data_IF_544866447816
#
_entry.id   IF_544866447816
#
_cell.length_a   1.000
_cell.length_b   1.000
_cell.length_c   1.000
_cell.angle_alpha   90.00
_cell.angle_beta   90.00
_cell.angle_gamma   90.00
#
_symmetry.space_group_name_H-M   'P 1'
#
loop_
_entity.id
_entity.type
_entity.pdbx_description
1 polymer ?
#
# COMPACT_ATOMS: atom_id res chain seq x y z
N UNK A 1 -1.82 8.88 -7.54
CA UNK A 1 -1.98 8.50 -8.86
C UNK A 1 -1.65 8.40 -10.42
N UNK A 2 -1.63 9.81 -10.55
CA UNK A 2 -1.18 9.85 -12.10
C UNK A 2 -0.06 10.18 -12.34
N UNK A 3 1.16 9.58 -11.45
CA UNK A 3 2.40 9.47 -11.91
C UNK A 3 2.70 7.93 -11.57
N UNK A 4 1.80 7.04 -11.75
CA UNK A 4 2.05 5.42 -11.19
C UNK A 4 3.71 5.21 -10.08
N UNK A 5 3.69 6.12 -8.93
CA UNK A 5 4.23 5.33 -8.40
C UNK A 5 4.36 5.22 -7.30
N UNK A 6 4.25 4.03 -6.68
CA UNK A 6 4.16 3.61 -5.08
C UNK A 6 5.19 4.21 -4.18
N UNK A 7 5.03 4.38 -3.10
CA UNK A 7 5.63 4.82 -1.52
C UNK A 7 6.43 3.63 -1.21
N UNK A 8 8.05 3.55 -1.36
CA UNK A 8 8.61 2.73 -0.85
C UNK A 8 9.05 2.70 0.33
N UNK A 9 9.36 1.81 1.64
CA UNK A 9 10.18 2.16 2.73
C UNK A 9 11.77 2.30 2.49
N UNK A 10 11.94 2.07 1.22
CA UNK A 10 13.54 2.22 0.87
C UNK A 10 14.07 3.25 0.60
N UNK A 11 14.98 4.16 1.49
CA UNK A 11 15.43 5.52 1.96
C UNK A 11 16.74 5.23 1.40
N UNK A 12 16.86 6.17 0.47
CA UNK A 12 18.75 7.07 -0.26
C UNK A 12 19.65 7.94 0.85
N UNK A 13 19.09 8.06 1.70
CA UNK A 13 19.58 8.68 3.21
C UNK A 13 19.03 10.04 3.25
N UNK A 14 18.31 10.38 2.03
CA UNK A 14 17.67 11.73 2.24
C UNK A 14 16.34 11.57 1.94
N UNK A 15 15.83 10.91 0.87
CA UNK A 15 14.40 10.60 0.75
C UNK A 15 13.95 8.65 0.27
N UNK A 16 12.81 8.97 0.35
CA UNK A 16 12.22 7.35 -0.11
C UNK A 16 11.95 7.45 -1.80
N UNK A 17 12.40 6.16 -1.69
CA UNK A 17 11.75 5.04 -3.41
C UNK A 17 10.54 5.62 -4.40
N UNK A 18 10.44 5.92 -5.20
CA UNK A 18 9.31 5.00 -5.90
C UNK A 18 9.13 4.20 -6.43
N UNK A 19 8.82 3.18 -6.18
CA UNK A 19 8.26 1.93 -7.27
C UNK A 19 7.90 2.11 -8.57
N UNK A 20 7.87 1.78 -9.41
CA UNK A 20 7.04 1.44 -10.60
C UNK A 20 5.89 0.91 -10.41
N UNK A 21 4.73 1.54 -11.12
CA UNK A 21 3.36 0.41 -10.91
C UNK A 21 2.20 0.63 -11.81
N UNK A 22 2.04 -0.57 -11.69
CA UNK A 22 0.33 -0.28 -13.37
C UNK A 22 -0.84 -0.54 -12.20
N UNK A 23 -2.03 0.30 -13.11
CA UNK A 23 -3.29 0.00 -12.39
C UNK A 23 -3.72 0.07 -13.63
N UNK A 24 -4.68 -1.75 -13.82
CA UNK A 24 -5.69 -1.87 -14.89
C UNK A 24 -7.12 -2.63 -14.19
N UNK A 25 -7.88 -1.64 -14.82
CA UNK A 25 -9.35 -2.18 -14.06
C UNK A 25 -9.14 -1.96 -12.52
N UNK A 26 -8.90 -1.03 -11.86
CA UNK A 26 -8.43 -1.01 -10.72
C UNK A 26 -7.71 -1.52 -9.70
N UNK A 27 -6.95 -2.19 -10.41
CA UNK A 27 -5.81 -3.23 -9.47
C UNK A 27 -4.88 -2.38 -10.01
N UNK A 28 -3.97 -2.66 -8.31
CA UNK A 28 -2.47 -2.22 -8.90
C UNK A 28 -1.84 -3.49 -8.78
N UNK A 29 -0.79 -3.03 -9.78
CA UNK A 29 0.27 -4.36 -9.62
C UNK A 29 1.92 -3.62 -9.96
N UNK A 30 2.67 -4.66 -10.03
CA UNK A 30 4.31 -4.09 -9.95
C UNK A 30 5.10 -3.81 -8.80
N UNK A 31 3.76 -3.38 -7.50
CA UNK A 31 4.56 -3.07 -6.21
C UNK A 31 5.33 -4.36 -5.32
N UNK A 32 6.59 -3.79 -4.71
CA UNK A 32 6.95 -4.77 -3.88
C UNK A 32 6.81 -5.13 -2.71
N UNK A 33 7.36 -5.67 -1.76
CA UNK A 33 7.10 -5.66 -0.39
C UNK A 33 7.31 -4.15 0.70
N UNK A 34 8.33 -3.70 0.30
CA UNK A 34 9.05 -2.33 0.71
C UNK A 34 8.03 -1.34 0.21
N UNK A 35 6.79 -1.38 -0.61
CA UNK A 35 5.23 -0.42 -0.70
C UNK A 35 4.18 -0.70 0.16
N UNK A 36 4.52 -2.08 0.74
CA UNK A 36 3.70 -2.01 1.48
C UNK A 36 3.30 -1.48 3.03
N UNK A 37 2.53 -0.75 3.32
CA UNK A 37 2.44 0.19 4.63
C UNK A 37 1.68 -0.67 5.55
N UNK A 38 1.53 -1.03 6.85
CA UNK A 38 0.52 -1.10 7.93
C UNK A 38 -0.01 0.50 8.35
N UNK A 39 -1.36 0.35 8.11
CA UNK A 39 -2.14 1.40 8.89
C UNK A 39 -2.28 1.06 10.09
N UNK A 40 -2.20 2.32 11.24
CA UNK A 40 -2.31 1.96 12.78
C UNK A 40 -2.95 4.14 12.74
N UNK A 41 -3.94 3.80 13.57
CA UNK A 41 -4.83 4.76 13.95
C UNK A 41 -4.47 5.60 15.49
N UNK A 42 -3.83 6.48 15.93
CA UNK A 42 -3.88 6.91 16.97
C UNK A 42 -5.04 6.97 17.45
N UNK A 43 -5.28 7.52 18.78
CA UNK A 43 -6.36 8.28 19.84
C UNK A 43 -6.79 9.08 19.21
N UNK A 44 -5.98 10.19 19.26
CA UNK A 44 -6.43 11.35 18.31
C UNK A 44 -6.63 11.54 17.15
N UNK A 45 -7.21 10.08 16.12
CA UNK A 45 -7.75 10.15 15.17
C UNK A 45 -6.49 10.15 13.69
N UNK A 46 -5.51 10.67 14.30
CA UNK A 46 -4.54 11.00 13.57
C UNK A 46 -3.43 9.76 12.81
N UNK A 47 -3.05 9.12 11.98
CA UNK A 47 -2.96 7.90 11.47
C UNK A 47 -1.13 8.05 11.31
N UNK A 48 -0.35 6.39 11.34
CA UNK A 48 0.18 6.01 11.26
C UNK A 48 0.86 5.12 10.24
N UNK A 49 2.08 5.18 9.54
CA UNK A 49 2.14 4.37 8.40
C UNK A 49 3.35 3.77 8.71
N UNK A 50 2.90 1.94 8.68
CA UNK A 50 4.42 1.18 9.39
C UNK A 50 4.87 0.44 8.20
N UNK A 51 6.22 -0.25 8.47
CA UNK A 51 6.64 -1.20 7.52
C UNK A 51 6.32 -2.39 8.23
N UNK A 52 7.03 -3.75 7.18
CA UNK A 52 6.52 -4.92 7.73
C UNK A 52 7.31 -5.17 9.22
N UNK A 53 8.80 -4.55 9.34
CA UNK A 53 9.37 -4.27 10.65
C UNK A 53 9.06 -3.24 11.85
N UNK A 54 7.94 -2.96 11.68
CA UNK A 54 7.81 -1.91 12.44
C UNK A 54 7.72 -0.42 12.74
N UNK A 55 8.97 -0.16 11.70
CA UNK A 55 9.11 1.31 11.69
C UNK A 55 8.28 2.15 10.94
N UNK A 56 8.29 3.16 11.14
CA UNK A 56 7.22 4.52 10.97
C UNK A 56 6.90 5.30 9.96
N UNK A 57 6.41 5.98 9.04
CA UNK A 57 6.89 6.80 7.73
C UNK A 57 6.75 7.84 8.77
N UNK A 58 7.76 8.79 8.74
CA UNK A 58 8.18 9.89 9.80
C UNK A 58 8.56 11.49 8.80
N UNK A 59 8.81 12.15 9.76
CA UNK A 59 9.44 13.38 8.70
C UNK A 59 10.50 13.88 10.17
N UNK A 60 11.63 14.64 9.73
CA UNK A 60 12.77 15.07 10.09
C UNK A 60 12.39 16.81 10.83
N UNK A 61 12.87 17.29 11.96
CA UNK A 61 12.44 18.54 12.72
C UNK A 61 12.79 19.42 11.53
N UNK A 62 13.84 19.02 10.63
CA UNK A 62 14.60 20.11 9.88
C UNK A 62 14.41 19.40 8.50
N UNK A 63 14.33 18.93 7.61
CA UNK A 63 14.08 18.45 6.07
C UNK A 63 12.91 17.96 5.93
N UNK A 64 12.94 18.51 4.45
CA UNK A 64 11.51 17.90 3.82
C UNK A 64 11.50 16.32 3.65
N UNK A 65 12.40 15.57 4.11
CA UNK A 65 12.53 14.12 3.76
C UNK A 65 11.59 13.29 4.54
N UNK A 66 11.64 12.45 3.79
CA UNK A 66 10.29 11.38 4.60
C UNK A 66 10.89 9.92 5.08
N UNK A 67 12.08 10.25 6.33
CA UNK A 67 12.59 8.93 6.64
C UNK A 67 11.64 8.21 7.66
N UNK A 68 12.02 7.00 8.22
CA UNK A 68 11.79 6.09 8.82
C UNK A 68 11.93 6.39 10.58
N UNK A 69 10.86 6.52 11.63
CA UNK A 69 10.95 6.79 12.95
C UNK A 69 11.88 7.84 13.51
N UNK A 70 11.68 9.23 12.47
CA UNK A 70 12.03 10.18 13.08
C UNK A 70 11.06 10.93 14.50
N UNK A 71 11.29 12.27 14.50
CA UNK A 71 10.44 13.08 15.14
C UNK A 71 8.82 12.87 14.93
N UNK A 72 8.37 13.26 13.94
CA UNK A 72 6.66 13.26 13.32
C UNK A 72 6.20 12.17 12.75
N UNK A 73 5.64 10.90 13.30
CA UNK A 73 5.16 9.85 12.44
C UNK A 73 3.94 9.97 12.54
N UNK A 74 3.28 10.67 13.13
CA UNK A 74 1.12 10.85 12.53
C UNK A 74 0.99 11.59 11.50
N UNK A 75 -0.04 11.40 10.82
CA UNK A 75 -0.54 11.88 9.58
C UNK A 75 -1.91 12.68 9.96
N UNK A 76 -2.57 13.03 9.16
CA UNK A 76 -3.88 13.34 9.20
C UNK A 76 -4.24 13.28 7.05
N UNK A 77 -5.12 12.47 6.83
CA UNK A 77 -6.32 12.22 6.10
C UNK A 77 -7.16 12.97 4.82
N UNK A 78 -6.82 14.64 4.96
CA UNK A 78 -7.74 15.30 4.06
C UNK A 78 -8.35 14.83 2.52
N UNK A 79 -9.05 15.16 2.52
CA UNK A 79 -10.05 14.47 0.94
C UNK A 79 -9.23 15.46 -0.27
N UNK A 80 -8.76 14.99 -1.28
CA UNK A 80 -8.24 15.33 -2.20
C UNK A 80 -9.44 15.83 -3.46
N UNK A 81 -8.78 16.87 -4.28
CA UNK A 81 -9.72 17.33 -5.36
C UNK A 81 -10.14 15.94 -6.25
N UNK A 82 -9.02 15.24 -6.27
CA UNK A 82 -9.26 14.15 -6.95
C UNK A 82 -9.75 13.05 -6.40
N UNK A 83 -10.83 12.16 -6.94
CA UNK A 83 -11.42 11.29 -6.58
C UNK A 83 -10.87 9.88 -6.15
N UNK A 84 -11.40 9.73 -4.93
CA UNK A 84 -10.98 8.57 -4.00
C UNK A 84 -9.05 8.55 -3.65
N UNK A 85 -8.94 9.94 -3.55
CA UNK A 85 -7.85 10.50 -3.39
C UNK A 85 -7.39 11.04 -2.14
N UNK A 86 -6.28 10.98 -1.56
CA UNK A 86 -6.13 11.74 -0.33
C UNK A 86 -4.77 12.80 -0.44
N UNK A 87 -4.72 13.59 0.79
CA UNK A 87 -3.54 14.82 0.83
C UNK A 87 -3.21 13.57 2.14
N UNK A 88 -2.22 13.41 2.41
CA UNK A 88 -1.82 12.94 3.67
C UNK A 88 -0.70 13.94 3.73
N UNK A 89 -0.59 14.61 5.17
CA UNK A 89 -0.48 15.90 5.94
C UNK A 89 0.66 14.94 7.21
N UNK A 90 1.35 15.48 7.37
CA UNK A 90 2.04 15.48 8.29
C UNK A 90 1.85 16.28 9.58
N UNK A 91 1.27 16.00 10.43
CA UNK A 91 0.74 16.64 11.93
C UNK A 91 1.93 17.62 12.61
N UNK A 92 3.05 17.19 12.71
CA UNK A 92 4.25 17.77 13.76
C UNK A 92 4.65 19.12 12.72
N UNK A 93 4.94 18.38 11.30
CA UNK A 93 5.30 20.04 10.30
C UNK A 93 4.42 20.27 9.49
N UNK A 94 3.06 20.05 9.79
CA UNK A 94 1.91 20.58 8.74
C UNK A 94 2.59 20.17 7.12
N UNK A 95 3.26 19.40 7.17
CA UNK A 95 3.71 19.23 5.30
C UNK A 95 3.13 18.13 5.17
N UNK A 96 2.52 18.22 3.69
CA UNK A 96 1.86 17.41 2.54
C UNK A 96 3.34 16.18 1.67
N UNK A 97 2.89 15.28 1.99
CA UNK A 97 3.25 13.87 1.55
C UNK A 97 3.51 14.40 -0.50
N UNK A 98 4.19 14.08 -1.23
CA UNK A 98 4.29 14.19 -2.07
C UNK A 98 5.50 13.29 -3.12
N UNK A 99 4.99 13.11 -4.38
CA UNK A 99 5.69 12.35 -5.31
C UNK A 99 6.43 13.62 -6.00
N UNK A 100 7.70 14.26 -5.65
CA UNK A 100 8.67 15.43 -5.99
C UNK A 100 9.38 14.80 -7.57
N UNK A 101 8.83 15.06 -8.74
CA UNK A 101 8.98 13.98 -9.68
C UNK A 101 10.36 14.28 -10.79
N UNK A 102 10.68 15.80 -9.93
CA UNK A 102 11.24 16.17 -10.48
C UNK A 102 13.20 15.88 -10.06
N UNK A 103 13.06 15.34 -8.47
CA UNK A 103 13.87 14.23 -8.04
C UNK A 103 13.56 12.51 -8.12
N UNK A 104 12.71 12.47 -8.62
CA UNK A 104 12.21 10.97 -8.74
C UNK A 104 11.89 10.18 -7.54
N UNK A 105 11.23 10.62 -6.14
CA UNK A 105 11.47 10.25 -5.28
C UNK A 105 10.39 11.17 -3.96
N UNK A 106 9.77 10.33 -3.25
CA UNK A 106 9.25 10.68 -2.43
C UNK A 106 9.47 11.95 -1.46
N UNK A 107 9.12 13.27 -0.95
CA UNK A 107 8.87 13.89 0.04
C UNK A 107 7.69 14.42 0.93
N UNK A 108 8.41 15.68 1.89
CA UNK A 108 7.36 16.47 1.84
C UNK A 108 6.85 18.11 1.81
N UNK A 109 6.11 18.69 1.42
CA UNK A 109 6.41 19.88 1.00
C UNK A 109 4.71 20.57 2.19
N UNK A 110 5.25 21.97 2.59
CA UNK A 110 4.05 22.76 3.31
C UNK A 110 3.38 23.17 2.76
N UNK A 111 2.85 23.41 1.59
CA UNK A 111 1.87 23.61 0.54
C UNK A 111 1.41 22.54 -0.60
N UNK A 112 0.42 22.42 -0.78
CA UNK A 112 -0.23 22.10 -2.13
C UNK A 112 -0.08 22.93 -3.08
N UNK A 113 1.22 22.58 -4.18
CA UNK A 113 1.58 23.71 -5.02
C UNK A 113 -0.09 23.42 -6.32
N UNK A 114 0.85 24.11 -7.62
CA UNK A 114 -0.39 24.07 -8.69
C UNK A 114 -0.42 22.98 -9.52
N UNK A 115 0.40 22.28 -8.84
CA UNK A 115 0.29 20.30 -9.64
C UNK A 115 -0.57 19.69 -8.43
N UNK A 116 -1.76 19.75 -8.23
CA UNK A 116 -1.96 18.68 -7.08
C UNK A 116 -1.75 17.12 -7.64
N UNK A 117 -1.98 17.19 -8.55
CA UNK A 117 -1.49 15.58 -8.89
C UNK A 117 -0.20 15.12 -8.31
N UNK A 118 1.00 15.71 -7.71
CA UNK A 118 2.07 15.25 -7.04
C UNK A 118 1.68 15.08 -5.54
N UNK A 119 0.29 15.90 -5.19
CA UNK A 119 0.21 15.44 -3.57
C UNK A 119 -1.30 14.50 -3.47
N UNK A 120 -1.83 14.23 -4.07
CA UNK A 120 -2.94 13.39 -4.28
C UNK A 120 -2.36 11.92 -4.38
N UNK A 121 -2.90 11.64 -3.47
CA UNK A 121 -2.40 9.58 -2.76
C UNK A 121 -3.75 9.15 -2.92
N UNK A 122 -3.99 7.67 -3.11
CA UNK A 122 -4.89 6.94 -3.21
C UNK A 122 -4.59 5.74 -2.89
N UNK A 123 -5.09 4.82 -1.55
CA UNK A 123 -4.85 3.60 -0.98
C UNK A 123 -5.32 2.59 -1.70
N UNK A 124 -4.59 1.81 -1.76
CA UNK A 124 -4.95 0.32 -2.20
C UNK A 124 -4.70 -1.01 -1.21
N UNK A 125 -6.02 -1.73 -1.04
CA UNK A 125 -6.09 -2.87 0.02
C UNK A 125 -5.52 -3.92 -0.48
N UNK A 126 -4.28 -4.35 0.28
CA UNK A 126 -3.58 -5.88 0.27
C UNK A 126 -4.38 -6.58 0.42
N UNK A 127 -5.13 -7.37 -0.40
CA UNK A 127 -5.73 -8.55 -0.38
C UNK A 127 -4.90 -9.84 0.29
N UNK A 128 -4.78 -10.58 1.73
CA UNK A 128 -3.98 -11.16 2.01
C UNK A 128 -4.36 -13.02 1.16
N UNK A 129 -4.13 -12.62 -0.38
CA UNK A 129 -4.19 -14.31 -0.75
C UNK A 129 -3.44 -15.19 -0.20
N UNK A 130 -4.09 -15.93 0.38
CA UNK A 130 -2.85 -17.17 1.06
C UNK A 130 -3.81 -17.97 1.61
N UNK A 131 -3.02 -19.11 2.56
CA UNK A 131 -3.54 -20.35 3.57
C UNK A 131 -4.53 -19.41 4.60
N UNK A 132 -6.06 -19.19 4.39
CA UNK A 132 -6.18 -19.00 5.87
C UNK A 132 -6.29 -20.14 6.79
N UNK A 133 -6.57 -19.63 8.03
CA UNK A 133 -6.69 -20.27 9.51
C UNK A 133 -8.26 -20.60 9.89
N UNK A 134 -8.85 -19.80 9.43
CA UNK A 134 -9.76 -19.34 9.72
C UNK A 134 -11.25 -18.95 8.52
N UNK A 135 -12.02 -19.83 8.54
CA UNK A 135 -13.70 -19.32 7.70
C UNK A 135 -14.84 -18.58 8.05
N UNK A 136 -15.28 -17.61 7.97
CA UNK A 136 -16.62 -17.09 8.11
C UNK A 136 -17.59 -16.95 7.48
N UNK A 137 -19.30 -17.16 7.46
CA UNK A 137 -20.58 -16.75 6.77
C UNK A 137 -19.81 -15.80 5.86
N UNK A 138 -20.47 -15.80 4.38
CA UNK A 138 -19.93 -14.63 3.19
C UNK A 138 -18.41 -15.16 3.09
N UNK A 139 -17.63 -15.68 3.38
CA UNK A 139 -16.42 -15.95 2.75
C UNK A 139 -16.51 -16.53 1.33
N UNK A 140 -15.65 -16.23 0.30
CA UNK A 140 -15.60 -16.84 -1.00
C UNK A 140 -14.19 -17.26 -0.90
N UNK A 141 -13.73 -18.14 -1.01
CA UNK A 141 -12.43 -19.48 -0.59
C UNK A 141 -12.43 -20.26 -1.90
N UNK A 142 -10.55 -20.59 -2.20
CA UNK A 142 -10.75 -21.93 -3.48
C UNK A 142 -9.80 -22.67 -2.11
N UNK A 143 -10.73 -23.92 -2.36
CA UNK A 143 -10.46 -25.09 -1.21
C UNK A 143 -9.29 -25.71 -2.16
N UNK A 144 -8.33 -25.88 -1.48
CA UNK A 144 -6.55 -26.10 -2.36
C UNK A 144 -6.06 -27.50 -1.70
N UNK A 145 -5.23 -27.98 -2.55
CA UNK A 145 -4.49 -29.70 -1.67
C UNK A 145 -3.08 -28.97 -2.35
N UNK A 146 -2.27 -28.33 -1.27
CA UNK A 146 -0.90 -28.01 -1.80
C UNK A 146 0.54 -29.22 -2.08
N UNK A 147 -0.37 -30.04 -1.85
CA UNK A 147 0.57 -31.47 -1.79
C UNK A 147 0.64 -32.22 -3.12
N UNK A 148 -0.48 -31.84 -4.16
CA UNK A 148 -0.92 -32.58 -5.76
C UNK A 148 -1.16 -31.11 -6.53
N UNK A 149 -1.47 -29.75 -6.16
CA UNK A 149 -1.15 -28.66 -6.73
C UNK A 149 -3.13 -28.83 -7.48
N UNK A 150 -3.87 -29.12 -6.63
CA UNK A 150 -5.01 -29.19 -7.02
C UNK A 150 -6.45 -28.18 -6.25
N UNK A 151 -7.11 -27.62 -6.99
CA UNK A 151 -8.25 -26.66 -6.62
C UNK A 151 -9.68 -27.50 -6.77
N UNK A 152 -10.54 -27.51 -5.66
CA UNK A 152 -11.52 -28.03 -6.04
C UNK A 152 -12.71 -26.84 -6.90
N UNK A 153 -12.77 -27.80 -8.33
CA UNK A 153 -13.64 -27.16 -9.41
C UNK A 153 -15.36 -27.59 -8.93
N UNK A 154 -16.34 -26.59 -9.72
CA UNK A 154 -17.18 -27.21 -8.99
C UNK A 154 -18.21 -27.91 -10.34
N UNK A 155 -17.22 -28.15 -11.15
CA UNK A 155 -17.48 -29.48 -12.13
C UNK A 155 -17.65 -30.96 -11.76
N UNK A 156 -18.41 -31.43 -11.86
CA UNK A 156 -19.34 -32.55 -10.86
C UNK A 156 -19.30 -33.47 -12.15
N UNK A 157 -19.01 -34.94 -12.01
CA UNK A 157 -18.62 -35.99 -12.98
C UNK A 157 -19.42 -36.57 -12.78
N UNK A 158 -20.47 -36.79 -11.73
CA UNK A 158 -21.95 -37.51 -11.26
C UNK A 158 -21.11 -38.49 -9.66
N UNK A 159 -19.83 -38.08 -9.96
CA UNK A 159 -19.55 -39.21 -8.36
C UNK A 159 -18.84 -38.98 -8.07
N UNK A 160 -17.70 -37.65 -8.53
CA UNK A 160 -16.87 -36.56 -7.63
C UNK A 160 -16.77 -34.83 -8.32
N UNK A 161 -16.08 -34.28 -7.61
CA UNK A 161 -15.79 -32.94 -8.01
C UNK A 161 -14.80 -32.86 -8.76
N UNK A 162 -14.14 -32.29 -10.06
CA UNK A 162 -12.82 -32.26 -10.77
C UNK A 162 -11.91 -31.52 -10.00
N UNK A 163 -10.52 -32.05 -9.85
CA UNK A 163 -9.89 -30.67 -9.64
C UNK A 163 -8.95 -29.92 -10.66
N UNK A 164 -8.86 -28.72 -10.32
CA UNK A 164 -7.78 -27.76 -11.03
C UNK A 164 -6.68 -27.47 -10.93
N UNK A 165 -5.74 -27.63 -11.95
CA UNK A 165 -4.13 -27.59 -11.68
C UNK A 165 -4.48 -25.94 -11.25
N UNK A 166 -3.49 -25.36 -10.42
CA UNK A 166 -3.49 -24.50 -9.84
C UNK A 166 -1.76 -24.48 -9.22
N UNK A 167 -0.97 -23.35 -10.04
CA UNK A 167 0.02 -22.89 -9.36
C UNK A 167 0.26 -21.70 -8.70
N UNK A 168 1.09 -22.24 -7.00
CA UNK A 168 1.19 -21.13 -6.28
C UNK A 168 2.29 -20.36 -6.41
N UNK A 169 1.78 -18.80 -7.10
CA UNK A 169 3.12 -17.98 -7.48
C UNK A 169 3.45 -17.29 -6.58
N UNK A 170 5.12 -17.04 -5.98
CA UNK A 170 5.10 -16.30 -4.59
C UNK A 170 4.83 -16.57 -3.46
N UNK A 171 4.42 -17.97 -3.16
CA UNK A 171 3.94 -18.50 -1.93
C UNK A 171 2.12 -18.36 -1.87
N UNK A 172 1.66 -17.35 -2.73
CA UNK A 172 0.28 -16.88 -2.24
C UNK A 172 -0.63 -17.28 -3.65
#
# INVERSE_FOLDING_TARGET
>A
PANLKALSSEYTGFYNKGTDVTLTGGKLAGFAEADIWTVGVNDDGSYTFSTADGKKLSMDEKYSSTPLDKAHTAWTLEQAATEDCYYIKNVGRSSYLEWYAEKNNWSAFGTIGSNEALFAQAFFKIQKSGIVTSVSDGDQVVVFNPANGKALSTEYTGFYNKGTDVTLTGGK
#
